data_IF_507463045985
#
_entry.id   IF_507463045985
#
_cell.length_a   1.000
_cell.length_b   1.000
_cell.length_c   1.000
_cell.angle_alpha   90.00
_cell.angle_beta   90.00
_cell.angle_gamma   90.00
#
_symmetry.space_group_name_H-M   'P 1'
#
loop_
_entity.id
_entity.type
_entity.pdbx_description
1 polymer ?
#
# COMPACT_ATOMS: atom_id res chain seq x y z
N UNK A 1 -5.44 -12.08 -23.95
CA UNK A 1 -5.22 -10.26 -23.49
C UNK A 1 -5.39 -9.27 -25.14
N UNK A 2 -6.73 -8.64 -24.85
CA UNK A 2 -6.89 -7.49 -25.63
C UNK A 2 -6.44 -6.51 -25.53
N UNK A 3 -5.68 -5.86 -27.05
CA UNK A 3 -4.75 -4.73 -27.06
C UNK A 3 -5.60 -3.83 -26.90
N UNK A 4 -5.46 -2.63 -25.61
CA UNK A 4 -6.43 -1.77 -25.65
C UNK A 4 -6.74 -0.93 -27.21
N UNK A 5 -7.92 -0.36 -27.39
CA UNK A 5 -8.01 0.48 -28.46
C UNK A 5 -7.33 2.26 -28.49
N UNK A 6 -7.16 2.72 -29.27
CA UNK A 6 -7.06 4.06 -29.49
C UNK A 6 -7.66 4.97 -28.21
N UNK A 7 -9.40 4.32 -28.28
CA UNK A 7 -9.99 5.00 -27.94
C UNK A 7 -10.19 4.99 -25.89
N UNK A 8 -8.91 4.13 -25.58
CA UNK A 8 -9.16 3.57 -24.37
C UNK A 8 -7.94 4.57 -23.77
N UNK A 9 -7.50 5.16 -24.44
CA UNK A 9 -6.42 5.61 -23.40
C UNK A 9 -6.44 7.37 -23.40
N UNK A 10 -6.24 7.51 -22.07
CA UNK A 10 -6.12 9.02 -21.31
C UNK A 10 -5.17 10.13 -22.22
N UNK A 11 -5.84 11.46 -21.62
CA UNK A 11 -4.51 12.37 -21.97
C UNK A 11 -4.55 12.73 -20.67
N UNK A 12 -3.33 13.74 -20.68
CA UNK A 12 -2.84 14.27 -19.59
C UNK A 12 -2.27 13.98 -18.41
N UNK A 13 -1.62 12.66 -18.36
CA UNK A 13 -0.64 11.64 -17.48
C UNK A 13 0.49 12.39 -17.61
N UNK A 14 1.16 13.15 -16.56
CA UNK A 14 2.67 12.86 -16.08
C UNK A 14 3.31 11.36 -15.54
N UNK A 15 4.24 10.70 -16.27
CA UNK A 15 4.64 9.62 -15.86
C UNK A 15 6.24 9.88 -15.66
N UNK A 16 6.93 9.54 -14.09
CA UNK A 16 8.37 9.71 -14.25
C UNK A 16 8.68 8.39 -13.76
N UNK A 17 10.16 7.83 -14.75
CA UNK A 17 10.71 6.72 -14.31
C UNK A 17 11.22 6.74 -13.34
N UNK A 18 11.27 6.24 -12.10
CA UNK A 18 11.82 6.15 -10.92
C UNK A 18 13.13 4.69 -11.19
N UNK A 19 14.22 4.88 -11.29
CA UNK A 19 15.20 3.94 -11.69
C UNK A 19 16.10 2.89 -10.10
N UNK A 20 15.74 3.31 -9.20
CA UNK A 20 16.18 2.67 -7.70
C UNK A 20 15.00 2.44 -6.86
N UNK A 21 15.04 1.67 -5.84
CA UNK A 21 13.96 1.19 -4.68
C UNK A 21 14.08 2.58 -4.12
N UNK A 22 15.01 2.42 -3.46
CA UNK A 22 15.23 4.18 -2.82
C UNK A 22 14.75 5.44 -3.25
N UNK A 23 14.85 5.93 -4.42
CA UNK A 23 14.27 6.66 -5.13
C UNK A 23 12.81 6.58 -5.49
N UNK A 24 12.25 5.01 -4.89
CA UNK A 24 11.22 4.71 -5.40
C UNK A 24 10.48 5.53 -3.63
N UNK A 25 10.51 5.01 -2.95
CA UNK A 25 11.26 5.27 -1.52
C UNK A 25 10.65 6.62 -1.22
N UNK A 26 11.72 7.41 -1.58
CA UNK A 26 11.72 8.81 -1.28
C UNK A 26 10.18 9.02 -1.78
N UNK A 27 10.05 9.24 -3.01
CA UNK A 27 9.01 9.81 -4.15
C UNK A 27 8.01 9.21 -2.99
N UNK A 28 7.52 8.28 -2.60
CA UNK A 28 6.67 7.92 -1.91
C UNK A 28 6.44 8.21 -0.48
N UNK A 29 7.22 8.52 0.25
CA UNK A 29 7.10 9.46 1.77
C UNK A 29 6.88 10.85 1.03
N UNK A 30 7.53 11.21 -0.04
CA UNK A 30 7.14 13.21 -0.23
C UNK A 30 5.77 12.85 0.01
N UNK A 31 5.45 12.06 -1.48
CA UNK A 31 4.02 11.71 -1.82
C UNK A 31 2.71 12.21 -0.41
N UNK A 32 3.08 10.88 0.39
CA UNK A 32 2.30 10.58 1.90
C UNK A 32 2.65 12.03 2.72
N UNK A 33 3.75 12.47 2.34
CA UNK A 33 3.75 13.81 3.49
C UNK A 33 3.20 15.38 2.84
N UNK A 34 3.22 15.34 1.33
CA UNK A 34 2.13 16.19 0.64
C UNK A 34 0.86 16.16 0.57
N UNK A 35 0.02 14.93 1.14
CA UNK A 35 -1.06 14.72 1.29
C UNK A 35 -1.78 16.07 1.90
N UNK A 36 -3.19 16.10 1.02
CA UNK A 36 -4.29 16.99 1.13
C UNK A 36 -4.98 16.78 2.49
N UNK A 37 -5.46 15.38 1.43
CA UNK A 37 -7.42 15.01 1.52
C UNK A 37 -6.78 13.62 2.19
N UNK A 38 -6.89 12.55 1.19
CA UNK A 38 -7.22 11.24 2.07
C UNK A 38 -5.62 10.50 1.22
N UNK A 39 -5.21 9.53 1.14
CA UNK A 39 -4.48 8.39 0.62
C UNK A 39 -5.40 7.28 0.75
N UNK A 40 -4.81 6.19 -0.72
CA UNK A 40 -5.18 5.07 -0.53
C UNK A 40 -3.85 4.42 -1.16
N UNK A 41 -3.87 3.31 0.28
CA UNK A 41 -2.50 2.82 -0.08
C UNK A 41 -2.67 1.09 -0.41
N UNK A 42 -2.17 0.66 -0.86
CA UNK A 42 -2.11 -0.47 -1.54
C UNK A 42 -0.70 -1.39 -1.53
N UNK A 43 -0.41 -2.81 -1.38
CA UNK A 43 0.70 -3.21 -1.18
C UNK A 43 0.43 -4.63 -1.38
N UNK A 44 1.28 -5.77 -2.18
CA UNK A 44 1.37 -6.86 -1.24
C UNK A 44 2.09 -7.27 -0.55
N UNK A 45 3.24 -6.89 -0.20
CA UNK A 45 3.91 -7.23 0.86
C UNK A 45 4.93 -5.94 1.53
N UNK A 46 4.51 -5.51 2.94
CA UNK A 46 5.38 -5.09 3.87
C UNK A 46 6.31 -5.62 4.44
N UNK A 47 7.40 -5.63 5.11
CA UNK A 47 8.27 -6.63 5.42
C UNK A 47 8.32 -5.39 6.95
N UNK A 48 8.49 -5.82 8.45
CA UNK A 48 9.00 -5.37 9.22
C UNK A 48 10.54 -5.15 9.45
N UNK A 49 11.19 -4.18 8.38
CA UNK A 49 12.18 -3.49 8.15
C UNK A 49 12.21 -1.71 8.57
N UNK A 50 13.28 -1.24 7.97
CA UNK A 50 13.54 -0.24 8.04
C UNK A 50 13.04 0.52 7.26
N UNK A 51 12.52 0.01 5.87
CA UNK A 51 12.19 0.40 4.39
C UNK A 51 10.57 0.56 5.30
N UNK A 52 10.17 -0.84 5.26
CA UNK A 52 8.51 -0.91 5.58
C UNK A 52 8.45 -0.07 6.69
N UNK A 53 8.94 -0.17 8.11
CA UNK A 53 8.62 0.99 9.32
C UNK A 53 8.73 2.75 8.91
N UNK A 54 9.98 3.20 7.68
CA UNK A 54 9.65 4.42 7.05
C UNK A 54 8.61 5.21 6.76
N UNK A 55 8.07 4.08 5.68
CA UNK A 55 6.54 4.01 5.06
C UNK A 55 5.10 3.81 5.90
N UNK A 56 5.85 3.06 6.87
CA UNK A 56 4.30 3.34 8.21
C UNK A 56 4.79 4.10 8.59
N UNK A 57 5.86 5.01 9.04
CA UNK A 57 5.55 5.89 9.86
C UNK A 57 5.57 6.82 9.11
N UNK A 58 5.33 7.30 7.46
CA UNK A 58 5.05 8.43 6.84
C UNK A 58 3.22 8.39 7.07
N UNK A 59 2.94 6.87 6.28
CA UNK A 59 0.94 6.99 6.65
C UNK A 59 0.29 7.60 8.15
N UNK A 60 1.66 6.99 9.64
CA UNK A 60 0.79 7.56 10.59
C UNK A 60 1.02 9.07 10.79
N UNK A 61 1.85 9.39 10.66
CA UNK A 61 2.28 11.24 10.10
C UNK A 61 0.77 11.63 9.37
N UNK A 62 0.84 11.44 8.09
CA UNK A 62 -0.35 11.66 7.84
C UNK A 62 -1.85 11.46 8.16
N UNK A 63 -1.74 10.48 9.04
CA UNK A 63 -3.19 9.86 9.44
C UNK A 63 -3.07 11.20 11.06
N UNK A 64 -2.13 11.54 11.84
CA UNK A 64 -2.18 12.71 12.70
C UNK A 64 -2.07 13.81 12.08
N UNK A 65 -2.19 14.41 10.87
CA UNK A 65 -2.47 15.68 10.28
C UNK A 65 -3.72 15.50 10.00
N UNK A 66 -4.51 14.78 10.64
CA UNK A 66 -6.46 14.75 9.98
C UNK A 66 -6.30 14.23 8.76
N UNK A 67 -5.32 13.81 7.92
CA UNK A 67 -5.65 12.86 6.71
C UNK A 67 -6.16 11.41 6.27
N UNK A 68 -6.91 11.57 5.74
CA UNK A 68 -7.95 9.69 6.19
C UNK A 68 -6.83 8.60 4.80
N UNK A 69 -6.53 7.57 6.07
CA UNK A 69 -5.43 6.86 5.32
C UNK A 69 -6.44 5.38 5.41
N UNK A 70 -6.42 5.08 4.07
CA UNK A 70 -6.59 3.65 3.61
C UNK A 70 -5.86 2.99 2.89
N UNK A 71 -5.10 1.67 4.08
CA UNK A 71 -4.35 0.77 3.52
C UNK A 71 -4.36 -0.73 3.61
N UNK A 72 -4.85 -1.22 2.28
CA UNK A 72 -4.74 -2.50 1.77
C UNK A 72 -3.47 -3.05 1.35
N UNK A 73 -3.62 -4.15 2.53
CA UNK A 73 -2.39 -5.06 2.24
C UNK A 73 -2.82 -6.89 1.68
N UNK A 74 -2.00 -7.56 1.07
CA UNK A 74 -2.31 -8.86 0.68
C UNK A 74 -2.19 -9.58 2.14
N UNK A 75 -2.57 -10.86 2.33
CA UNK A 75 -2.73 -11.36 3.74
C UNK A 75 -1.69 -12.37 3.71
N UNK A 76 -1.41 -12.56 2.75
CA UNK A 76 -0.55 -13.56 2.64
C UNK A 76 0.98 -12.79 2.25
N UNK A 77 1.13 -12.18 1.76
CA UNK A 77 2.47 -11.37 1.42
C UNK A 77 2.82 -10.08 2.57
N UNK A 78 1.60 -9.97 3.33
CA UNK A 78 1.71 -9.34 5.24
C UNK A 78 1.95 -10.42 6.42
N UNK A 79 2.28 -11.46 5.88
CA UNK A 79 2.73 -12.82 6.98
C UNK A 79 3.64 -11.89 8.05
N UNK A 80 4.73 -10.88 7.52
CA UNK A 80 5.77 -10.34 8.28
C UNK A 80 5.32 -9.43 8.77
N UNK A 81 4.52 -8.71 8.61
CA UNK A 81 3.63 -7.86 9.38
C UNK A 81 3.16 -7.70 10.65
N UNK A 82 4.08 -7.23 11.44
CA UNK A 82 4.08 -7.67 12.63
C UNK A 82 2.12 -7.06 13.18
N UNK A 83 1.92 -7.63 14.67
CA UNK A 83 0.79 -7.15 14.89
C UNK A 83 1.32 -5.37 15.99
N UNK A 84 2.00 -5.98 16.27
CA UNK A 84 3.03 -4.69 16.69
C UNK A 84 2.62 -2.97 15.74
N UNK A 85 2.75 -3.28 14.50
CA UNK A 85 3.18 -2.17 13.42
C UNK A 85 1.52 -2.00 12.56
N UNK A 86 0.64 -3.62 13.19
CA UNK A 86 -0.84 -3.33 13.06
C UNK A 86 -1.67 -2.32 13.98
N UNK A 87 -1.65 -2.72 15.23
CA UNK A 87 -1.80 -1.85 15.91
C UNK A 87 -1.21 -0.33 16.13
N UNK A 88 -0.39 -0.34 15.98
CA UNK A 88 0.74 1.24 15.54
C UNK A 88 -0.59 2.34 14.68
N UNK A 89 -0.57 1.25 13.69
CA UNK A 89 -1.20 1.76 12.12
C UNK A 89 -2.77 2.06 12.51
N UNK A 90 -3.26 0.83 13.37
CA UNK A 90 -4.69 1.73 13.92
C UNK A 90 -5.17 2.46 14.72
N UNK A 91 -4.28 2.77 15.77
CA UNK A 91 -4.27 3.57 16.68
C UNK A 91 -3.94 5.12 16.19
N UNK A 92 -3.22 4.88 15.21
CA UNK A 92 -3.38 6.30 14.30
C UNK A 92 -4.82 7.03 13.66
N UNK A 93 -5.35 5.66 13.73
CA UNK A 93 -6.81 6.31 12.78
C UNK A 93 -6.64 5.86 11.42
N UNK A 94 -5.73 4.75 10.97
CA UNK A 94 -5.67 4.09 9.64
C UNK A 94 -6.80 3.27 9.59
N UNK A 95 -7.58 3.35 8.37
CA UNK A 95 -8.18 2.27 7.88
C UNK A 95 -7.79 1.44 7.36
N UNK A 96 -7.00 0.47 8.05
CA UNK A 96 -6.03 -0.87 7.64
C UNK A 96 -7.51 -2.48 7.24
N UNK A 97 -6.91 -3.09 6.45
CA UNK A 97 -7.68 -4.35 5.75
C UNK A 97 -6.28 -5.25 4.98
N UNK A 98 -6.90 -6.36 5.65
CA UNK A 98 -6.09 -7.44 4.58
C UNK A 98 -6.80 -8.30 3.70
N UNK A 99 -6.64 -7.92 2.08
CA UNK A 99 -7.20 -8.48 1.41
C UNK A 99 -7.13 -9.88 1.07
N UNK A 100 -7.61 -10.86 0.65
CA UNK A 100 -7.95 -11.85 1.00
C UNK A 100 -7.54 -12.62 2.09
N UNK A 101 -8.05 -12.28 3.42
CA UNK A 101 -7.60 -13.63 4.74
C UNK A 101 -7.69 -14.28 4.08
N UNK A 102 -6.86 -15.43 4.70
CA UNK A 102 -6.67 -16.57 4.18
C UNK A 102 -7.87 -17.50 5.13
N UNK A 103 -8.66 -18.09 4.31
CA UNK A 103 -9.87 -18.95 4.54
C UNK A 103 -9.44 -20.24 4.45
N UNK A 104 -8.73 -20.89 5.63
CA UNK A 104 -8.55 -22.17 5.89
C UNK A 104 -9.73 -23.31 5.51
N UNK A 105 -10.08 -23.64 4.42
CA UNK A 105 -10.71 -25.22 4.10
C UNK A 105 -10.09 -25.73 3.26
N UNK A 106 -9.35 -27.25 4.01
CA UNK A 106 -9.09 -28.53 3.90
C UNK A 106 -7.94 -28.07 3.09
N UNK A 107 -6.55 -27.64 3.14
CA UNK A 107 -5.33 -27.24 3.05
C UNK A 107 -5.22 -26.87 1.58
N UNK A 108 -6.19 -26.67 0.77
CA UNK A 108 -5.97 -25.91 -0.66
C UNK A 108 -6.20 -24.25 -0.58
N UNK A 109 -5.05 -23.81 -0.53
CA UNK A 109 -5.32 -22.11 -0.79
C UNK A 109 -5.81 -21.79 -2.48
N UNK A 110 -7.01 -21.86 -2.38
CA UNK A 110 -7.28 -20.89 -3.74
C UNK A 110 -8.00 -19.51 -2.82
N UNK A 111 -6.91 -18.68 -3.34
CA UNK A 111 -7.16 -16.68 -3.33
C UNK A 111 -6.44 -15.98 -4.35
N UNK A 112 -7.22 -15.03 -4.99
CA UNK A 112 -6.56 -14.29 -5.94
C UNK A 112 -5.68 -13.52 -4.75
N UNK A 113 -4.27 -12.57 -5.02
CA UNK A 113 -3.34 -12.09 -4.55
C UNK A 113 -3.07 -10.54 -5.60
N UNK A 114 -3.33 -9.52 -4.16
CA UNK A 114 -3.34 -8.43 -4.45
C UNK A 114 -1.89 -8.13 -4.89
N UNK A 115 -1.21 -8.31 -6.22
CA UNK A 115 0.02 -8.03 -6.52
C UNK A 115 0.16 -6.41 -7.00
N UNK A 116 0.01 -5.41 -6.28
CA UNK A 116 -0.51 -4.17 -6.95
C UNK A 116 0.77 -3.14 -5.63
N UNK A 117 1.05 -2.35 -6.64
CA UNK A 117 1.95 -1.38 -5.44
C UNK A 117 1.10 0.01 -6.01
N UNK A 118 0.24 0.64 -5.55
CA UNK A 118 -0.41 2.16 -5.85
C UNK A 118 -0.67 3.22 -4.39
N UNK A 119 -0.09 4.32 -4.84
CA UNK A 119 -0.15 5.01 -3.74
C UNK A 119 -1.27 6.07 -4.51
#
# INVERSE_FOLDING_TARGET
MQIPSRHDYKYGHKIELLRSGESFFVACEKTIDEAKQYIHFQTYIVDDDETGRRIMNALIRAAQRGIRVYFLLDAYGGNSFSKDLINKVEEAGILFRLFSPRLITNGFQLSLRLHHKVL
#
